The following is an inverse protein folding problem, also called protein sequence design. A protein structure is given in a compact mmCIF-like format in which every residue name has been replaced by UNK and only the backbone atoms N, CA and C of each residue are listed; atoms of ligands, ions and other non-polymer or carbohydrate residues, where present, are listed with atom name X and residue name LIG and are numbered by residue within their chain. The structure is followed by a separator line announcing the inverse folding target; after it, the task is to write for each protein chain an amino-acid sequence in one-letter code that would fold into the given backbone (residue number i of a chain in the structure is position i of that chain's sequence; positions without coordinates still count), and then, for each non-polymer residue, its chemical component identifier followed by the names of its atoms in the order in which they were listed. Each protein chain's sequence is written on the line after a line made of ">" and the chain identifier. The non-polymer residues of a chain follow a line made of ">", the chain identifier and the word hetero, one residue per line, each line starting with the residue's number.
data_IF_034352117953
#
_entry.id   IF_034352117953
#
_cell.length_a   1.000
_cell.length_b   1.000
_cell.length_c   1.000
_cell.angle_alpha   90.00
_cell.angle_beta   90.00
_cell.angle_gamma   90.00
#
_symmetry.space_group_name_H-M   'P 1'
#
loop_
_entity.id
_entity.type
_entity.pdbx_description
1 polymer ?
#
# COMPACT_ATOMS: atom_id res chain seq x y z
N UNK A 1 -25.04 2.14 14.35
CA UNK A 1 -23.43 1.70 14.45
C UNK A 1 -23.03 0.70 13.86
N UNK A 2 -21.99 0.92 12.59
CA UNK A 2 -22.04 0.11 11.49
C UNK A 2 -20.27 -0.65 11.85
N UNK A 3 -20.77 -1.94 12.58
CA UNK A 3 -20.23 -2.87 12.66
C UNK A 3 -19.75 -3.48 11.18
N UNK A 4 -19.83 -2.93 10.02
CA UNK A 4 -19.36 -3.48 8.49
C UNK A 4 -18.23 -2.87 7.99
N UNK A 5 -17.38 -4.11 8.03
CA UNK A 5 -16.45 -4.17 7.02
C UNK A 5 -14.79 -4.07 7.54
N UNK A 6 -14.56 -4.46 8.67
CA UNK A 6 -13.61 -4.55 9.25
C UNK A 6 -12.83 -6.14 8.51
N UNK A 7 -13.03 -6.73 7.75
CA UNK A 7 -13.07 -8.10 7.85
C UNK A 7 -12.51 -8.74 5.74
N UNK A 8 -11.96 -7.21 5.63
CA UNK A 8 -11.43 -6.97 4.03
C UNK A 8 -10.35 -6.25 4.24
N UNK A 9 -10.15 -5.24 5.30
CA UNK A 9 -8.86 -4.79 5.58
C UNK A 9 -8.21 -5.39 7.04
N UNK A 10 -7.08 -6.09 7.25
CA UNK A 10 -6.47 -6.75 8.01
C UNK A 10 -4.77 -6.28 8.15
N UNK A 11 -4.25 -6.35 9.26
CA UNK A 11 -3.11 -5.98 9.90
C UNK A 11 -1.83 -7.65 10.30
N UNK A 12 -2.58 -8.48 10.33
CA UNK A 12 -1.89 -9.63 10.66
C UNK A 12 -0.46 -9.95 9.92
N UNK A 13 -0.64 -9.68 8.63
CA UNK A 13 0.87 -10.26 7.70
C UNK A 13 1.34 -8.90 7.24
N UNK A 14 1.49 -7.87 7.77
CA UNK A 14 2.39 -6.90 7.85
C UNK A 14 2.23 -5.68 8.93
N UNK A 15 3.11 -4.87 8.79
CA UNK A 15 3.20 -3.98 10.05
C UNK A 15 2.36 -2.56 9.18
N UNK A 16 1.53 -2.70 7.99
CA UNK A 16 0.71 -1.83 7.40
C UNK A 16 -0.56 -2.60 7.15
N UNK A 17 -1.74 -1.64 7.08
CA UNK A 17 -3.01 -2.41 7.02
C UNK A 17 -3.02 -2.46 5.07
N UNK A 18 -3.96 -3.78 5.68
CA UNK A 18 -3.54 -4.22 4.09
C UNK A 18 -5.08 -5.42 3.70
N UNK A 19 -5.26 -5.67 2.87
CA UNK A 19 -6.35 -6.61 1.80
C UNK A 19 -6.16 -8.10 3.06
N UNK A 20 -7.18 -8.47 3.59
CA UNK A 20 -7.14 -9.41 4.63
C UNK A 20 -6.91 -10.54 3.44
N UNK A 21 -5.57 -11.73 4.15
CA UNK A 21 -5.26 -12.68 4.06
C UNK A 21 -4.45 -12.61 2.51
N UNK A 22 -3.98 -11.11 2.34
CA UNK A 22 -2.91 -10.89 1.18
C UNK A 22 -2.05 -9.84 1.36
N UNK A 23 -1.12 -10.28 0.90
CA UNK A 23 -0.12 -9.04 0.81
C UNK A 23 0.49 -7.88 -0.11
N UNK A 24 -0.88 -7.07 0.14
CA UNK A 24 -1.30 -6.08 -0.75
C UNK A 24 -2.24 -4.83 0.01
N UNK A 25 -0.96 -3.87 0.44
CA UNK A 25 -1.40 -2.67 1.27
C UNK A 25 -2.41 -2.05 0.92
N UNK A 26 -3.10 -1.36 1.61
CA UNK A 26 -3.76 -0.21 1.46
C UNK A 26 -3.63 0.92 0.33
N UNK A 27 -2.08 1.13 1.70
CA UNK A 27 -1.21 2.61 0.73
C UNK A 27 -1.27 2.13 -0.72
N UNK A 28 -0.47 0.76 -1.17
CA UNK A 28 -0.33 0.68 -2.51
C UNK A 28 -1.17 0.06 -3.02
N UNK A 29 -2.87 -0.04 -3.10
CA UNK A 29 -3.81 0.45 -3.73
C UNK A 29 -4.41 1.81 -4.23
N UNK A 30 -4.39 2.49 -2.99
CA UNK A 30 -4.27 4.14 -3.37
C UNK A 30 -3.41 4.60 -4.23
N UNK A 31 -2.06 4.29 -4.34
CA UNK A 31 -0.55 4.46 -5.07
C UNK A 31 -1.09 3.88 -6.89
N UNK A 32 -1.85 3.07 -7.03
CA UNK A 32 -1.71 2.42 -8.15
C UNK A 32 -2.92 3.33 -8.44
N UNK A 33 -4.52 3.02 -7.95
CA UNK A 33 -5.59 3.44 -8.61
C UNK A 33 -5.62 5.17 -8.67
N UNK A 34 -5.28 6.09 -7.41
CA UNK A 34 -5.24 7.77 -7.88
C UNK A 34 -4.32 8.10 -8.09
N UNK A 35 -3.20 7.72 -7.83
CA UNK A 35 -1.60 8.64 -7.83
C UNK A 35 -1.16 8.12 -9.29
N UNK A 36 -1.75 7.00 -10.02
CA UNK A 36 -0.86 6.51 -10.91
C UNK A 36 -2.26 6.15 -11.77
N UNK A 37 -3.24 6.58 -11.68
CA UNK A 37 -4.47 6.60 -12.69
C UNK A 37 -5.14 4.79 -13.10
N UNK A 38 -4.90 3.71 -12.22
CA UNK A 38 -4.99 2.56 -13.08
C UNK A 38 -6.15 2.02 -12.41
N UNK A 39 -6.62 1.77 -13.47
CA UNK A 39 -8.27 1.30 -13.38
C UNK A 39 -8.60 0.24 -12.13
N UNK A 40 -9.52 0.28 -11.02
CA UNK A 40 -9.82 -1.13 -10.02
C UNK A 40 -9.55 -2.14 -10.69
N UNK A 41 -10.36 -2.61 -11.61
CA UNK A 41 -10.58 -4.17 -12.48
C UNK A 41 -9.17 -4.84 -12.45
N UNK A 42 -8.38 -3.44 -13.06
CA UNK A 42 -7.01 -3.81 -13.39
C UNK A 42 -5.88 -3.98 -12.30
N UNK A 43 -6.21 -3.63 -11.09
CA UNK A 43 -5.51 -3.78 -9.83
C UNK A 43 -6.16 -4.83 -9.77
N UNK A 44 -7.35 -5.20 -9.55
CA UNK A 44 -7.71 -6.47 -9.02
C UNK A 44 -7.26 -7.63 -9.66
N UNK A 45 -7.36 -7.83 -11.25
CA UNK A 45 -6.56 -8.49 -11.95
C UNK A 45 -5.33 -9.26 -11.69
N UNK A 46 -4.31 -7.98 -11.09
CA UNK A 46 -3.16 -8.25 -11.58
C UNK A 46 -2.78 -8.83 -10.15
N UNK A 47 -3.51 -8.46 -9.07
CA UNK A 47 -3.20 -8.63 -7.75
C UNK A 47 -4.24 -10.04 -7.34
N UNK A 48 -4.89 -10.23 -8.06
CA UNK A 48 -6.53 -11.84 -7.89
C UNK A 48 -7.11 -11.33 -6.69
N UNK A 49 -7.20 -9.72 -6.83
CA UNK A 49 -8.15 -9.40 -5.44
C UNK A 49 -9.72 -9.58 -5.87
N UNK A 50 -10.87 -9.60 -5.07
CA UNK A 50 -12.18 -9.52 -5.69
C UNK A 50 -11.86 -7.78 -5.81
N UNK A 51 -12.73 -7.13 -6.94
CA UNK A 51 -13.04 -5.77 -7.07
C UNK A 51 -13.59 -4.87 -6.07
N UNK A 52 -14.47 -5.67 -4.95
CA UNK A 52 -14.73 -4.93 -3.93
C UNK A 52 -13.95 -4.91 -2.55
N UNK A 53 -12.81 -5.58 -2.99
CA UNK A 53 -11.79 -5.54 -1.81
C UNK A 53 -10.78 -4.55 -2.18
N UNK A 54 -10.87 -4.19 -3.62
CA UNK A 54 -9.84 -2.71 -4.13
C UNK A 54 -10.90 -1.76 -3.47
N UNK A 55 -12.59 -1.51 -3.73
CA UNK A 55 -12.65 -0.37 -3.24
C UNK A 55 -13.04 -0.47 -1.68
N UNK A 56 -12.75 -1.44 -1.30
CA UNK A 56 -12.98 -1.59 0.17
C UNK A 56 -11.30 -0.62 0.64
N UNK A 57 -10.70 -1.19 0.27
CA UNK A 57 -9.34 -0.50 0.64
C UNK A 57 -9.78 0.78 -0.14
N UNK A 58 -9.61 1.14 -0.56
CA UNK A 58 -10.01 2.70 -1.34
C UNK A 58 -10.62 3.75 0.18
N UNK A 59 -11.77 3.34 0.07
CA UNK A 59 -12.53 3.33 0.99
C UNK A 59 -11.87 3.66 2.82
N UNK A 60 -11.19 2.77 3.54
CA UNK A 60 -10.66 2.77 4.11
C UNK A 60 -9.55 3.64 4.37
N UNK A 61 -8.88 3.65 3.09
CA UNK A 61 -7.44 4.70 2.82
C UNK A 61 -7.67 6.44 3.44
N UNK A 62 -9.17 6.92 2.88
CA UNK A 62 -10.19 7.75 2.77
C UNK A 62 -10.60 7.96 4.09
N UNK A 63 -10.95 6.94 4.92
CA UNK A 63 -11.53 6.89 6.38
C UNK A 63 -10.72 6.92 7.12
N UNK A 64 -9.28 6.93 6.87
CA UNK A 64 -8.57 6.69 7.84
C UNK A 64 -7.38 7.84 7.47
N UNK A 65 -7.51 9.17 7.42
CA UNK A 65 -5.98 9.63 6.83
C UNK A 65 -4.63 10.52 7.89
N UNK A 66 -5.52 9.96 9.69
CA UNK A 66 -4.14 10.07 10.21
C UNK A 66 -3.11 8.96 10.15
N UNK A 67 -3.51 7.42 10.66
CA UNK A 67 -3.16 6.53 10.07
C UNK A 67 -2.16 6.15 8.66
N UNK A 68 -3.09 6.59 7.65
CA UNK A 68 -2.01 6.56 6.42
C UNK A 68 -0.93 7.46 6.19
N UNK A 69 -1.22 8.71 6.52
CA UNK A 69 0.30 9.61 7.12
C UNK A 69 1.12 9.04 7.66
N UNK A 70 0.65 8.32 9.03
CA UNK A 70 1.96 7.32 9.87
C UNK A 70 2.56 6.31 8.83
N UNK A 71 1.86 5.51 8.15
CA UNK A 71 1.79 4.23 7.23
C UNK A 71 2.79 4.96 6.17
N UNK A 72 2.67 6.11 5.86
CA UNK A 72 3.36 6.64 4.75
C UNK A 72 4.60 7.02 5.44
N UNK A 73 4.88 7.51 6.28
CA UNK A 73 6.09 8.33 6.83
C UNK A 73 7.05 7.04 7.38
N UNK A 74 6.58 6.32 7.81
CA UNK A 74 7.23 4.94 8.42
C UNK A 74 8.18 4.16 7.03
N UNK A 75 7.04 4.07 5.88
CA UNK A 75 8.02 3.74 4.60
C UNK A 75 9.15 4.47 4.58
N UNK A 76 8.50 5.75 4.39
CA UNK A 76 9.75 6.97 3.93
C UNK A 76 10.98 6.40 5.15
N UNK A 77 10.87 6.30 5.88
CA UNK A 77 11.98 6.11 6.77
C UNK A 77 12.51 5.19 6.84
N UNK A 78 11.63 3.96 6.70
CA UNK A 78 12.30 2.67 6.35
C UNK A 78 13.41 2.98 5.21
N UNK A 79 12.32 3.14 4.09
CA UNK A 79 13.29 3.30 2.83
C UNK A 79 15.06 4.06 2.85
N UNK A 80 14.74 5.26 3.72
CA UNK A 80 15.81 6.16 3.89
C UNK A 80 16.79 5.14 4.34
N UNK A 81 16.51 4.76 5.59
CA UNK A 81 17.49 4.09 6.86
C UNK A 81 18.23 2.93 5.59
N UNK A 82 17.39 1.94 4.77
CA UNK A 82 18.15 0.86 4.10
C UNK A 82 18.72 1.31 2.78
N UNK A 83 18.42 2.95 2.22
CA UNK A 83 19.64 3.76 1.33
C UNK A 83 20.78 4.32 2.31
N UNK A 84 20.71 4.37 3.14
CA UNK A 84 22.02 4.84 4.11
C UNK A 84 22.99 3.51 4.20
N UNK A 85 22.37 2.22 4.76
CA UNK A 85 23.03 1.16 5.45
C UNK A 85 23.91 0.44 3.65
N UNK A 86 23.31 0.28 2.69
CA UNK A 86 23.21 0.01 1.61
C UNK A 86 24.98 0.19 1.06
N UNK A 87 26.18 -0.01 1.07
CA UNK A 87 27.34 0.10 0.61
C UNK A 87 27.11 -0.34 -0.77
N UNK A 88 26.69 0.77 -1.52
CA UNK A 88 26.19 1.00 -3.07
C UNK A 88 27.92 1.00 -4.16
N UNK A 89 27.75 -0.55 -4.73
CA UNK A 89 28.79 -0.80 -5.33
C UNK A 89 28.86 0.23 -6.86
N UNK A 90 29.38 1.14 -7.03
CA UNK A 90 29.77 2.04 -7.89
C UNK A 90 29.56 1.90 -9.44
N UNK A 91 28.94 0.63 -9.66
CA UNK A 91 28.86 0.76 -10.93
C UNK A 91 27.24 0.81 -11.57
N UNK A 92 26.35 0.72 -10.11
CA UNK A 92 24.63 1.10 -9.96
C UNK A 92 24.66 2.35 -9.84
N UNK A 93 24.04 3.18 -10.68
CA UNK A 93 24.08 4.46 -10.73
C UNK A 93 22.16 4.58 -11.05
N UNK A 94 21.61 4.35 -9.63
CA UNK A 94 20.18 4.44 -9.82
C UNK A 94 18.85 5.81 -10.04
N UNK A 95 20.01 6.89 -10.64
CA UNK A 95 19.10 8.30 -10.92
C UNK A 95 19.45 8.23 -12.49
N UNK A 96 20.44 7.26 -13.33
CA UNK A 96 20.37 7.69 -14.75
C UNK A 96 19.14 6.96 -15.47
N UNK A 97 17.89 7.10 -15.03
CA UNK A 97 16.62 6.78 -16.01
C UNK A 97 15.89 7.71 -16.40
#
# INVERSE_FOLDING_TARGET
>A
MAERDTRRVDRELMGEPHVAGRRVSVRQVHALVEERGVDPETVADRYKLDVADVYHALTYYHDNPREMREVVAEREAAMESVRESIERSDCVDPDAA
#
